data_IF_446751564434
#
_entry.id   IF_446751564434
#
_cell.length_a   1.000
_cell.length_b   1.000
_cell.length_c   1.000
_cell.angle_alpha   90.00
_cell.angle_beta   90.00
_cell.angle_gamma   90.00
#
_symmetry.space_group_name_H-M   'P 1'
#
loop_
_entity.id
_entity.type
_entity.pdbx_description
1 polymer ?
#
# COMPACT_ATOMS: atom_id res chain seq x y z
N UNK A 1 -14.83 51.84 57.92
CA UNK A 1 -13.79 52.16 56.68
C UNK A 1 -12.54 51.76 57.38
N UNK A 2 -11.46 51.44 57.27
CA UNK A 2 -9.91 51.49 58.01
C UNK A 2 -9.12 52.74 57.11
N UNK A 3 -9.41 53.71 57.85
CA UNK A 3 -8.40 54.51 57.19
C UNK A 3 -7.00 54.00 57.55
N UNK A 4 -6.00 53.47 56.46
CA UNK A 4 -4.64 53.10 56.75
C UNK A 4 -3.92 54.79 56.75
N UNK A 5 -2.92 54.69 57.06
CA UNK A 5 -1.96 55.71 56.91
C UNK A 5 -1.08 55.75 55.09
N UNK A 6 -1.14 56.83 55.50
CA UNK A 6 -0.57 56.92 53.65
C UNK A 6 1.22 55.97 53.58
N UNK A 7 1.77 55.73 54.64
CA UNK A 7 3.37 55.23 55.10
C UNK A 7 2.76 53.84 54.86
N UNK A 8 1.67 53.37 55.53
CA UNK A 8 1.20 51.47 55.58
C UNK A 8 0.57 51.13 54.33
N UNK A 9 0.42 52.01 53.42
CA UNK A 9 -0.88 52.08 52.33
C UNK A 9 0.68 51.49 51.11
N UNK A 10 1.56 52.10 51.50
CA UNK A 10 2.97 52.08 50.67
C UNK A 10 3.65 50.77 50.87
N UNK A 11 3.88 50.63 52.21
CA UNK A 11 3.93 49.03 52.29
C UNK A 11 3.48 48.06 51.89
N UNK A 12 2.00 48.35 52.02
CA UNK A 12 1.29 47.00 51.50
C UNK A 12 1.26 47.16 49.99
N UNK A 13 1.48 47.95 49.24
CA UNK A 13 1.71 48.34 47.97
C UNK A 13 2.91 47.82 47.50
N UNK A 14 4.02 48.03 48.30
CA UNK A 14 5.40 47.39 48.32
C UNK A 14 5.06 45.89 47.72
N UNK A 15 4.81 44.97 49.12
CA UNK A 15 4.70 44.12 49.25
C UNK A 15 3.82 43.34 48.37
N UNK A 16 2.35 43.64 47.58
CA UNK A 16 1.51 43.31 47.03
C UNK A 16 2.46 43.20 45.39
N UNK A 17 3.79 44.19 44.84
CA UNK A 17 4.28 44.34 43.94
C UNK A 17 5.30 43.22 44.13
N UNK A 18 5.90 43.13 45.17
CA UNK A 18 6.88 42.27 44.96
C UNK A 18 6.56 40.69 44.67
N UNK A 19 5.30 40.57 45.59
CA UNK A 19 4.79 39.02 45.59
C UNK A 19 3.85 39.03 43.62
N UNK A 20 3.80 40.12 43.36
CA UNK A 20 3.16 39.56 41.68
C UNK A 20 4.43 39.67 40.56
N UNK A 21 5.61 40.23 40.85
CA UNK A 21 6.37 39.98 40.52
C UNK A 21 7.41 38.96 40.71
N UNK A 22 7.41 38.04 42.09
CA UNK A 22 8.02 37.12 41.90
C UNK A 22 6.83 35.40 41.35
N UNK A 23 5.76 36.34 41.46
CA UNK A 23 4.79 34.79 40.72
C UNK A 23 4.67 34.83 39.71
N UNK A 24 4.42 36.25 38.82
CA UNK A 24 5.09 36.37 37.29
C UNK A 24 6.37 35.41 36.79
N UNK A 25 7.44 35.58 37.50
CA UNK A 25 8.39 35.35 37.16
C UNK A 25 8.97 34.61 37.25
N UNK A 26 8.42 32.96 38.39
CA UNK A 26 7.87 31.76 38.06
C UNK A 26 7.03 31.14 37.45
N UNK A 27 5.68 31.79 36.95
CA UNK A 27 4.72 31.33 36.20
C UNK A 27 5.79 31.42 34.79
N UNK A 28 6.31 32.99 34.48
CA UNK A 28 6.88 33.19 33.19
C UNK A 28 8.22 32.32 33.27
N UNK A 29 8.98 31.67 34.18
CA UNK A 29 9.87 30.36 33.85
C UNK A 29 9.20 29.37 33.85
N UNK A 30 8.35 29.02 34.57
CA UNK A 30 7.70 27.47 34.07
C UNK A 30 7.31 27.33 33.17
N UNK A 31 6.87 28.26 31.88
CA UNK A 31 5.94 28.21 30.17
C UNK A 31 7.15 28.18 29.28
N UNK A 32 8.29 29.49 29.82
CA UNK A 32 9.15 29.67 28.84
C UNK A 32 10.69 29.09 29.05
N UNK A 33 10.91 28.17 30.45
CA UNK A 33 11.83 27.27 30.59
C UNK A 33 11.08 26.04 29.91
N UNK A 34 12.13 25.91 28.65
CA UNK A 34 12.07 24.86 27.42
C UNK A 34 12.89 23.56 28.39
N UNK A 35 11.94 23.17 28.68
CA UNK A 35 13.00 21.38 29.60
C UNK A 35 13.49 20.75 28.27
N UNK A 36 14.27 21.38 27.57
CA UNK A 36 15.24 20.91 26.17
C UNK A 36 14.98 19.70 25.80
N UNK A 37 14.16 19.29 25.84
CA UNK A 37 13.54 17.42 24.83
C UNK A 37 13.00 18.18 23.66
N UNK A 38 12.95 18.95 23.14
CA UNK A 38 13.23 18.88 21.40
C UNK A 38 13.70 17.46 20.93
N UNK A 39 13.23 16.92 21.02
CA UNK A 39 13.86 15.43 20.09
C UNK A 39 15.05 15.48 19.39
N UNK A 40 16.07 15.08 20.38
CA UNK A 40 17.85 15.29 20.02
C UNK A 40 17.97 14.28 19.34
N UNK A 41 17.27 13.96 17.88
CA UNK A 41 17.10 12.69 17.12
C UNK A 41 18.73 13.07 16.86
N UNK A 42 19.43 11.94 17.25
CA UNK A 42 20.85 11.33 17.57
C UNK A 42 20.86 11.54 16.10
N UNK A 43 22.52 12.31 15.92
CA UNK A 43 22.63 12.69 14.63
C UNK A 43 22.80 11.15 13.84
N UNK A 44 23.62 9.84 14.85
CA UNK A 44 23.36 8.56 14.57
C UNK A 44 21.71 7.63 14.05
N UNK A 45 21.15 8.26 15.00
CA UNK A 45 19.71 7.84 14.83
C UNK A 45 19.02 8.86 13.29
N UNK A 46 19.29 9.88 12.68
CA UNK A 46 19.08 10.56 11.55
C UNK A 46 19.85 9.83 10.20
N UNK A 47 21.11 9.60 10.60
CA UNK A 47 22.24 8.61 9.75
C UNK A 47 21.36 7.17 9.06
N UNK A 48 21.11 6.83 10.49
CA UNK A 48 20.56 5.49 10.44
C UNK A 48 18.98 5.32 9.52
N UNK A 49 18.31 6.47 9.43
CA UNK A 49 17.17 6.27 8.58
C UNK A 49 17.43 6.81 7.11
N UNK A 50 18.63 8.02 7.11
CA UNK A 50 18.65 7.85 5.84
C UNK A 50 19.23 6.73 5.27
N UNK A 51 19.89 6.23 5.50
CA UNK A 51 20.80 4.62 5.14
C UNK A 51 19.59 3.89 4.74
N UNK A 52 18.44 3.60 6.13
CA UNK A 52 17.46 2.87 5.93
C UNK A 52 16.35 3.22 4.70
N UNK A 53 16.35 4.82 4.07
CA UNK A 53 15.41 5.36 3.31
C UNK A 53 16.23 5.24 1.69
N UNK A 54 17.71 5.29 1.81
CA UNK A 54 18.56 4.58 1.07
C UNK A 54 18.01 3.32 0.33
N UNK A 55 18.31 2.24 0.67
CA UNK A 55 18.03 1.02 1.13
C UNK A 55 16.99 0.92 0.25
N UNK A 56 15.80 1.52 0.91
CA UNK A 56 14.31 1.35 0.41
C UNK A 56 14.43 1.37 -1.27
N UNK A 57 15.05 2.91 -1.39
CA UNK A 57 15.25 3.54 -2.42
C UNK A 57 15.70 2.76 -3.83
N UNK A 58 16.48 1.94 -2.91
CA UNK A 58 17.63 1.40 -4.00
C UNK A 58 16.32 -0.19 -4.68
N UNK A 59 15.97 -0.47 -3.75
CA UNK A 59 15.26 -2.00 -3.94
C UNK A 59 13.98 -1.53 -4.59
N UNK A 60 13.47 -0.03 -4.48
CA UNK A 60 12.41 0.16 -5.26
C UNK A 60 12.53 0.09 -6.63
N UNK A 61 13.64 0.85 -6.77
CA UNK A 61 14.08 1.18 -8.26
C UNK A 61 14.72 0.08 -8.78
N UNK A 62 15.30 -0.83 -8.12
CA UNK A 62 15.84 -2.15 -8.85
C UNK A 62 14.92 -3.28 -9.23
N UNK A 63 13.40 -3.54 -8.03
CA UNK A 63 12.42 -4.25 -8.55
C UNK A 63 11.10 -3.28 -9.42
N UNK A 64 11.75 -2.12 -9.41
CA UNK A 64 10.63 -1.54 -10.24
C UNK A 64 10.39 -2.26 -11.88
N UNK A 65 11.21 -2.73 -12.53
CA UNK A 65 11.41 -3.20 -13.85
C UNK A 65 11.14 -4.64 -13.91
N UNK A 66 11.12 -5.38 -12.65
CA UNK A 66 10.41 -6.66 -12.17
C UNK A 66 9.19 -6.63 -12.03
N UNK A 67 8.54 -5.39 -12.03
CA UNK A 67 7.41 -4.90 -11.31
C UNK A 67 6.48 -4.99 -12.42
N UNK A 68 6.75 -4.02 -13.68
CA UNK A 68 6.06 -3.88 -14.81
C UNK A 68 6.42 -4.83 -16.01
N UNK A 69 7.55 -5.38 -15.83
CA UNK A 69 7.66 -6.71 -16.73
C UNK A 69 6.26 -7.89 -16.77
N UNK A 70 6.26 -8.29 -15.25
CA UNK A 70 5.16 -9.11 -14.84
C UNK A 70 3.78 -8.62 -14.83
N UNK A 71 3.87 -7.46 -15.03
CA UNK A 71 2.36 -6.80 -15.03
C UNK A 71 2.10 -7.50 -16.53
N UNK A 72 3.11 -7.09 -17.41
CA UNK A 72 2.84 -7.40 -18.58
C UNK A 72 3.00 -8.32 -19.79
N UNK A 73 3.57 -9.47 -18.79
CA UNK A 73 3.36 -10.79 -18.87
C UNK A 73 2.10 -11.25 -18.59
N UNK A 74 1.31 -10.68 -17.47
CA UNK A 74 -0.30 -11.36 -17.12
C UNK A 74 -1.00 -10.69 -18.24
N UNK A 75 -0.78 -9.31 -18.52
CA UNK A 75 -2.01 -9.40 -19.52
C UNK A 75 -1.53 -9.54 -20.71
N UNK A 76 -0.43 -9.90 -21.38
CA UNK A 76 -0.58 -10.96 -22.57
C UNK A 76 -0.91 -12.73 -22.16
N UNK A 77 -0.26 -13.25 -21.21
CA UNK A 77 -1.53 -14.74 -20.95
C UNK A 77 -2.01 -14.96 -21.40
N UNK A 78 -1.44 -15.59 -22.53
CA UNK A 78 -2.78 -16.73 -23.22
C UNK A 78 -2.43 -18.47 -23.06
N UNK A 79 -3.41 -19.15 -22.23
CA UNK A 79 -3.45 -20.11 -21.66
C UNK A 79 -3.47 -21.18 -23.11
N UNK A 80 -4.35 -20.96 -24.10
CA UNK A 80 -4.21 -21.74 -25.62
C UNK A 80 -2.74 -22.10 -26.26
N UNK A 81 -2.21 -21.18 -25.99
CA UNK A 81 -0.62 -20.84 -26.57
C UNK A 81 0.69 -21.52 -26.44
N UNK A 82 1.25 -21.41 -24.73
CA UNK A 82 1.73 -21.93 -24.55
C UNK A 82 2.00 -22.05 -22.53
N UNK A 83 1.19 -22.46 -21.98
CA UNK A 83 0.71 -21.78 -20.74
C UNK A 83 1.82 -21.97 -19.35
N UNK A 84 2.44 -23.64 -19.97
CA UNK A 84 3.11 -24.33 -18.39
C UNK A 84 4.32 -23.38 -17.96
N UNK A 85 4.92 -23.25 -19.14
CA UNK A 85 6.35 -21.90 -18.72
C UNK A 85 6.21 -20.56 -18.88
N UNK A 86 4.85 -20.19 -18.83
CA UNK A 86 4.75 -18.53 -18.97
C UNK A 86 4.27 -18.80 -17.66
N UNK A 87 3.34 -19.63 -16.97
CA UNK A 87 2.87 -19.43 -15.73
C UNK A 87 3.61 -19.88 -14.75
N UNK A 88 4.90 -20.70 -15.16
CA UNK A 88 5.79 -20.67 -14.10
C UNK A 88 6.45 -19.34 -13.79
N UNK A 89 7.41 -18.71 -15.19
CA UNK A 89 7.60 -17.48 -14.99
C UNK A 89 6.96 -16.43 -14.46
N UNK A 90 5.86 -16.09 -15.09
CA UNK A 90 5.11 -15.46 -13.84
C UNK A 90 5.01 -15.43 -12.40
N UNK A 91 4.84 -17.19 -12.04
CA UNK A 91 4.98 -17.67 -10.70
C UNK A 91 5.99 -16.93 -9.94
N UNK A 92 7.20 -17.11 -10.87
CA UNK A 92 8.69 -17.26 -10.48
C UNK A 92 8.67 -15.83 -9.73
N UNK A 93 7.87 -15.16 -11.04
CA UNK A 93 8.24 -13.08 -10.56
C UNK A 93 7.64 -12.68 -9.61
N UNK A 94 6.31 -13.23 -9.74
CA UNK A 94 5.60 -12.73 -7.75
C UNK A 94 6.22 -12.97 -6.61
N UNK A 95 6.56 -14.38 -6.84
CA UNK A 95 7.46 -14.64 -5.78
C UNK A 95 8.71 -13.95 -5.33
N UNK A 96 9.64 -13.31 -6.12
CA UNK A 96 10.72 -12.56 -6.32
C UNK A 96 9.92 -11.21 -5.92
N UNK A 97 8.94 -10.52 -6.71
CA UNK A 97 8.73 -9.44 -5.68
C UNK A 97 8.42 -9.92 -4.13
N UNK A 98 7.49 -10.91 -3.81
CA UNK A 98 6.99 -10.70 -2.70
C UNK A 98 8.61 -11.17 -1.48
N UNK A 99 9.62 -11.66 -2.21
CA UNK A 99 10.67 -11.81 -1.81
C UNK A 99 11.13 -10.38 -0.97
N UNK A 100 10.94 -9.20 -1.51
CA UNK A 100 11.35 -8.56 -1.14
C UNK A 100 11.06 -7.83 -0.06
N UNK A 101 9.17 -7.97 0.91
CA UNK A 101 8.77 -7.96 2.03
C UNK A 101 9.75 -8.95 2.60
N UNK A 102 9.50 -10.12 2.68
CA UNK A 102 10.04 -11.16 3.60
C UNK A 102 11.11 -11.29 4.31
N UNK A 103 12.23 -10.29 3.10
CA UNK A 103 13.57 -10.10 3.81
C UNK A 103 13.60 -8.53 4.44
N UNK A 104 12.87 -8.00 4.73
CA UNK A 104 12.66 -6.73 5.39
C UNK A 104 11.22 -6.60 5.58
N UNK A 105 11.01 -7.75 6.51
CA UNK A 105 9.25 -8.05 6.65
C UNK A 105 8.80 -6.74 8.34
N UNK A 106 10.20 -6.18 9.22
CA UNK A 106 10.52 -5.34 10.20
C UNK A 106 9.68 -4.26 9.17
N UNK A 107 10.27 -3.65 8.13
CA UNK A 107 9.76 -1.99 7.56
C UNK A 107 8.49 -2.21 7.03
N UNK A 108 7.55 -1.62 7.75
CA UNK A 108 5.89 -1.40 7.04
C UNK A 108 5.97 -1.16 5.19
N UNK A 109 7.58 -0.05 5.17
CA UNK A 109 7.25 0.09 3.77
C UNK A 109 7.65 -0.98 2.32
N UNK A 110 7.71 -1.66 2.96
CA UNK A 110 7.93 -3.08 2.32
C UNK A 110 7.14 -4.03 2.07
N UNK A 111 5.83 -3.79 2.99
CA UNK A 111 3.92 -4.10 2.94
C UNK A 111 3.64 -4.27 1.48
N UNK A 112 4.51 -3.07 0.48
CA UNK A 112 4.13 -2.50 -0.64
C UNK A 112 4.00 -3.57 -1.84
N UNK A 113 5.32 -4.55 -1.60
CA UNK A 113 5.72 -5.68 -2.09
C UNK A 113 5.04 -6.90 -1.93
N UNK A 114 4.49 -7.01 -1.01
CA UNK A 114 3.83 -7.78 -0.26
C UNK A 114 2.20 -8.11 -0.99
N UNK A 115 1.63 -6.54 -1.40
CA UNK A 115 0.76 -6.41 -1.82
C UNK A 115 0.62 -6.11 -3.44
N UNK A 116 1.57 -5.70 -3.66
CA UNK A 116 1.71 -5.84 -5.40
C UNK A 116 1.66 -7.21 -5.73
N UNK A 117 2.49 -7.98 -5.32
CA UNK A 117 2.49 -9.36 -5.39
C UNK A 117 1.04 -10.40 -5.50
N UNK A 118 0.29 -10.00 -4.50
CA UNK A 118 -0.90 -10.50 -4.24
C UNK A 118 -1.78 -9.94 -5.46
N UNK A 119 -2.13 -8.60 -5.38
CA UNK A 119 -2.73 -7.91 -6.22
C UNK A 119 -2.33 -8.71 -7.54
N UNK A 120 -1.47 -8.89 -8.34
CA UNK A 120 -0.74 -9.92 -9.43
C UNK A 120 -1.36 -10.78 -9.76
N UNK A 121 -1.16 -11.73 -8.13
CA UNK A 121 -1.47 -13.28 -8.16
C UNK A 121 -3.02 -13.02 -8.39
N UNK A 122 -3.73 -12.05 -7.87
CA UNK A 122 -5.30 -12.19 -8.29
C UNK A 122 -5.77 -11.59 -9.61
N UNK A 123 -4.75 -10.57 -10.15
CA UNK A 123 -5.18 -10.56 -11.85
C UNK A 123 -4.94 -11.40 -12.42
N UNK A 124 -3.50 -12.58 -12.27
CA UNK A 124 -3.07 -13.38 -12.95
C UNK A 124 -4.42 -14.76 -13.02
N UNK A 125 -4.99 -15.07 -11.81
CA UNK A 125 -5.92 -15.89 -11.79
C UNK A 125 -7.08 -15.71 -12.30
N UNK A 126 -7.60 -14.32 -12.20
CA UNK A 126 -8.64 -13.69 -13.01
C UNK A 126 -8.66 -13.83 -14.08
N UNK A 127 -7.68 -13.46 -15.19
CA UNK A 127 -7.26 -13.43 -16.25
C UNK A 127 -7.17 -14.78 -17.00
N UNK A 128 -6.83 -15.47 -16.40
CA UNK A 128 -6.69 -17.30 -17.15
C UNK A 128 -8.13 -17.59 -16.88
N UNK A 129 -8.83 -17.28 -15.73
CA UNK A 129 -10.40 -18.26 -15.45
C UNK A 129 -11.16 -17.57 -16.93
N UNK A 130 -11.13 -16.19 -16.77
CA UNK A 130 -11.76 -15.01 -18.15
C UNK A 130 -11.77 -15.31 -19.18
N UNK A 131 -10.34 -16.22 -19.77
CA UNK A 131 -9.93 -16.70 -20.86
C UNK A 131 -10.63 -18.01 -21.38
N UNK A 132 -10.37 -18.99 -20.15
CA UNK A 132 -10.53 -20.18 -19.88
C UNK A 132 -12.59 -19.91 -20.65
N UNK A 133 -13.42 -18.93 -19.67
CA UNK A 133 -14.27 -18.93 -20.06
C UNK A 133 -14.81 -18.42 -21.52
N UNK A 134 -14.27 -17.95 -21.68
CA UNK A 134 -14.76 -17.25 -23.05
C UNK A 134 -14.10 -18.43 -24.02
N UNK A 135 -13.09 -18.87 -23.93
CA UNK A 135 -12.95 -20.36 -25.15
C UNK A 135 -13.92 -21.55 -24.78
N UNK A 136 -14.69 -21.71 -23.45
CA UNK A 136 -15.52 -22.54 -23.10
C UNK A 136 -17.10 -21.92 -24.11
N UNK A 137 -17.09 -20.68 -23.92
CA UNK A 137 -18.32 -20.49 -24.51
C UNK A 137 -18.46 -20.51 -26.13
N UNK A 138 -17.31 -19.93 -26.52
CA UNK A 138 -16.85 -20.19 -28.06
C UNK A 138 -17.22 -21.50 -28.62
N UNK A 139 -16.60 -22.49 -27.68
CA UNK A 139 -16.88 -24.19 -28.12
C UNK A 139 -18.51 -24.50 -27.96
N UNK A 140 -19.10 -24.09 -26.95
CA UNK A 140 -20.46 -23.89 -26.71
C UNK A 140 -21.37 -23.71 -28.09
N UNK A 141 -21.11 -22.20 -28.23
CA UNK A 141 -21.63 -21.76 -29.40
C UNK A 141 -22.14 -22.56 -30.75
N UNK A 142 -20.52 -23.31 -30.53
CA UNK A 142 -19.98 -23.93 -32.34
C UNK A 142 -20.93 -25.20 -31.84
N UNK A 143 -20.82 -25.89 -30.62
CA UNK A 143 -21.54 -26.89 -30.62
C UNK A 143 -23.20 -26.71 -30.81
N UNK A 144 -23.45 -25.68 -30.39
CA UNK A 144 -24.95 -25.62 -30.31
C UNK A 144 -25.45 -25.16 -31.90
N UNK A 145 -24.53 -24.68 -33.03
CA UNK A 145 -24.60 -24.29 -33.71
C UNK A 145 -24.94 -25.81 -34.59
N UNK A 146 -23.70 -26.77 -34.59
CA UNK A 146 -23.80 -28.07 -35.33
C UNK A 146 -24.93 -28.46 -34.96
N UNK A 147 -25.39 -29.06 -33.34
CA UNK A 147 -26.72 -29.26 -33.20
C UNK A 147 -27.73 -28.74 -33.79
N UNK A 148 -27.91 -27.50 -34.48
CA UNK A 148 -29.06 -26.67 -34.87
C UNK A 148 -29.28 -27.08 -36.28
N UNK A 149 -27.79 -27.46 -36.85
CA UNK A 149 -27.60 -27.82 -38.65
C UNK A 149 -27.97 -29.40 -38.55
N UNK A 150 -27.53 -29.73 -37.89
CA UNK A 150 -27.78 -31.67 -37.53
C UNK A 150 -29.36 -31.85 -37.53
N UNK A 151 -29.99 -31.12 -36.55
CA UNK A 151 -31.37 -31.31 -36.44
C UNK A 151 -32.08 -30.97 -37.52
N UNK A 152 -32.24 -30.29 -38.36
CA UNK A 152 -32.39 -29.36 -40.11
C UNK A 152 -31.87 -30.02 -40.87
N UNK A 153 -30.93 -31.42 -40.71
CA UNK A 153 -30.44 -31.87 -42.09
C UNK A 153 -31.81 -33.16 -41.56
N UNK A 154 -31.60 -33.45 -40.76
CA UNK A 154 -32.61 -34.46 -40.40
C UNK A 154 -34.13 -34.28 -40.35
N UNK A 155 -35.08 -32.98 -40.40
CA UNK A 155 -36.09 -32.82 -40.82
C UNK A 155 -36.33 -32.89 -42.20
N UNK A 156 -35.19 -32.43 -42.67
CA UNK A 156 -35.27 -32.27 -44.39
C UNK A 156 -35.24 -33.97 -45.31
N UNK A 157 -34.47 -34.78 -44.39
CA UNK A 157 -34.65 -36.02 -44.74
C UNK A 157 -35.85 -36.55 -44.64
N UNK A 158 -36.26 -36.46 -43.28
CA UNK A 158 -37.61 -36.98 -42.88
C UNK A 158 -38.77 -36.31 -43.68
N UNK A 159 -38.79 -35.59 -44.07
CA UNK A 159 -39.61 -34.67 -44.85
C UNK A 159 -39.82 -34.80 -46.18
N UNK A 160 -38.68 -35.57 -47.10
CA UNK A 160 -38.49 -35.83 -48.43
C UNK A 160 -38.23 -36.82 -48.61
N UNK A 161 -39.05 -37.77 -47.40
CA UNK A 161 -39.51 -39.44 -47.39
C UNK A 161 -41.13 -39.87 -47.32
N UNK A 162 -41.78 -38.59 -47.71
CA UNK A 162 -43.29 -38.69 -47.87
C UNK A 162 -43.53 -38.11 -49.84
#
# INVERSE_FOLDING_TARGET
MIKLSIKERREQFLFFIGIFLFTAALLSFGLFHDYGHGRVVSKQDLADKLSQNAEFEATVKDQRATVDTTYKQIIRFDPGVQAVFLENDIKNSLNSIKSNYERRASDLRYKTFLQASQLYTDLFYDRRELKGNNNDMEGLSNSLKDCKLSTNQLKQTMGNQK
#
